data_IF_658360820167
#
_entry.id   IF_658360820167
#
_cell.length_a   1.000
_cell.length_b   1.000
_cell.length_c   1.000
_cell.angle_alpha   90.00
_cell.angle_beta   90.00
_cell.angle_gamma   90.00
#
_symmetry.space_group_name_H-M   'P 1'
#
loop_
_entity.id
_entity.type
_entity.pdbx_description
1 polymer ?
#
# COMPACT_ATOMS: atom_id res chain seq x y z
N UNK A 1 -8.89 49.45 -38.83
CA UNK A 1 -9.61 49.86 -37.47
C UNK A 1 -9.00 48.07 -37.22
N UNK A 2 -8.21 47.64 -36.89
CA UNK A 2 -8.03 46.62 -36.60
C UNK A 2 -6.92 46.50 -35.08
N UNK A 3 -7.41 46.35 -33.99
CA UNK A 3 -6.92 46.11 -33.00
C UNK A 3 -6.08 44.97 -32.65
N UNK A 4 -5.44 44.40 -32.96
CA UNK A 4 -4.42 43.19 -32.61
C UNK A 4 -4.31 42.85 -30.86
N UNK A 5 -5.07 42.46 -30.37
CA UNK A 5 -5.31 41.74 -29.02
C UNK A 5 -4.12 41.20 -29.23
N UNK A 6 -2.68 41.80 -28.72
CA UNK A 6 -1.57 41.03 -28.24
C UNK A 6 -2.19 40.22 -26.79
N UNK A 7 -2.35 38.94 -26.76
CA UNK A 7 -2.32 38.63 -25.58
C UNK A 7 -0.75 38.55 -24.79
N UNK A 8 -1.23 39.10 -23.84
CA UNK A 8 0.27 39.39 -23.28
C UNK A 8 0.52 38.14 -22.60
N UNK A 9 1.96 37.63 -22.65
CA UNK A 9 2.46 36.49 -22.21
C UNK A 9 2.15 36.13 -20.79
N UNK A 10 1.32 35.23 -20.35
CA UNK A 10 1.36 34.94 -18.78
C UNK A 10 2.30 34.82 -18.35
N UNK A 11 2.87 35.32 -17.23
CA UNK A 11 4.34 35.31 -16.39
C UNK A 11 3.68 34.44 -15.69
N UNK A 12 4.71 32.98 -16.14
CA UNK A 12 4.60 31.81 -15.35
C UNK A 12 5.07 31.81 -13.97
N UNK A 13 4.86 31.76 -12.66
CA UNK A 13 5.80 31.25 -11.94
C UNK A 13 5.68 29.95 -11.30
N UNK A 14 7.32 29.75 -11.06
CA UNK A 14 8.22 29.02 -10.44
C UNK A 14 7.43 27.96 -9.62
N UNK A 15 6.53 28.46 -8.70
CA UNK A 15 5.85 27.43 -7.67
C UNK A 15 4.64 27.26 -7.95
N UNK A 16 3.89 27.46 -9.32
CA UNK A 16 2.80 27.53 -10.17
C UNK A 16 2.94 26.29 -10.76
N UNK A 17 4.07 26.12 -11.73
CA UNK A 17 4.69 24.98 -12.40
C UNK A 17 5.08 24.09 -11.46
N UNK A 18 5.19 24.04 -10.53
CA UNK A 18 6.01 23.18 -9.61
C UNK A 18 4.85 22.69 -9.02
N UNK A 19 3.50 23.05 -8.19
CA UNK A 19 2.20 22.94 -8.43
C UNK A 19 1.20 21.69 -9.09
N UNK A 20 1.56 22.68 -10.26
CA UNK A 20 0.98 22.07 -11.61
C UNK A 20 1.61 20.61 -11.92
N UNK A 21 2.99 20.72 -11.69
CA UNK A 21 3.79 19.52 -12.06
C UNK A 21 3.61 18.39 -11.08
N UNK A 22 3.87 18.31 -9.70
CA UNK A 22 3.52 17.93 -8.48
C UNK A 22 2.30 16.91 -8.63
N UNK A 23 1.11 17.97 -9.18
CA UNK A 23 -0.16 17.22 -8.89
C UNK A 23 -0.08 16.25 -10.01
N UNK A 24 0.59 16.27 -11.36
CA UNK A 24 0.68 15.87 -12.65
C UNK A 24 1.81 14.36 -12.09
N UNK A 25 2.59 14.70 -11.36
CA UNK A 25 3.58 13.57 -10.84
C UNK A 25 3.23 12.70 -9.85
N UNK A 26 2.32 13.40 -9.10
CA UNK A 26 1.34 12.89 -7.83
C UNK A 26 0.26 11.91 -8.95
N UNK A 27 -0.43 12.31 -10.28
CA UNK A 27 -1.38 11.36 -10.50
C UNK A 27 -0.43 10.23 -11.86
N UNK A 28 0.06 10.59 -11.57
CA UNK A 28 1.15 9.13 -12.69
C UNK A 28 1.96 8.92 -11.66
N UNK A 29 2.28 8.84 -10.54
CA UNK A 29 2.63 7.96 -9.72
C UNK A 29 2.08 6.99 -8.51
N UNK A 30 1.02 7.52 -8.26
CA UNK A 30 -0.34 7.24 -7.51
C UNK A 30 -1.05 6.04 -8.46
N UNK A 31 -1.19 6.42 -9.74
CA UNK A 31 -1.74 5.91 -10.83
C UNK A 31 -0.75 3.82 -11.13
N UNK A 32 -0.08 4.41 -10.55
CA UNK A 32 1.25 3.37 -11.02
C UNK A 32 0.94 1.87 -9.74
N UNK A 33 0.01 0.76 -10.05
CA UNK A 33 -0.32 0.14 -9.39
C UNK A 33 0.80 -0.77 -8.55
N UNK A 34 2.07 -1.04 -9.38
CA UNK A 34 3.21 -1.38 -8.44
C UNK A 34 3.80 -1.40 -7.50
N UNK A 35 3.59 0.39 -7.87
CA UNK A 35 4.31 1.29 -6.70
C UNK A 35 3.63 0.88 -5.43
N UNK A 36 2.79 0.72 -5.34
CA UNK A 36 1.72 0.31 -4.09
C UNK A 36 1.99 -0.92 -3.94
N UNK A 37 2.55 -2.03 -4.28
CA UNK A 37 3.07 -3.71 -4.08
C UNK A 37 3.91 -3.28 -3.09
N UNK A 38 5.12 -2.12 -4.03
CA UNK A 38 6.53 -2.06 -3.80
C UNK A 38 6.91 -1.64 -2.28
N UNK A 39 5.94 -0.25 -2.30
CA UNK A 39 5.83 0.05 -0.60
C UNK A 39 5.29 -0.74 0.53
N UNK A 40 3.90 -1.58 -0.36
CA UNK A 40 3.78 -2.61 1.04
C UNK A 40 4.40 -3.75 1.30
N UNK A 41 5.68 -4.47 0.44
CA UNK A 41 6.40 -5.21 0.43
C UNK A 41 7.76 -4.52 1.55
N UNK A 42 8.52 -2.99 1.11
CA UNK A 42 9.01 -2.48 1.58
C UNK A 42 8.95 -2.47 3.88
N UNK A 43 7.28 -1.92 3.59
CA UNK A 43 6.46 -1.70 5.06
C UNK A 43 6.44 -3.37 5.78
N UNK A 44 6.21 -4.19 4.79
CA UNK A 44 6.21 -5.90 5.60
C UNK A 44 8.04 -5.93 6.10
N UNK A 45 8.99 -5.57 5.31
CA UNK A 45 10.45 -6.00 5.49
C UNK A 45 10.81 -5.28 6.46
N UNK A 46 10.12 -4.29 6.33
CA UNK A 46 11.17 -2.79 7.92
C UNK A 46 10.24 -3.33 9.39
N UNK A 47 8.79 -3.61 9.25
CA UNK A 47 8.12 -4.22 10.34
C UNK A 47 8.29 -5.95 10.91
N UNK A 48 8.93 -6.78 9.87
CA UNK A 48 9.30 -7.80 10.29
C UNK A 48 10.58 -7.77 10.94
N UNK A 49 11.57 -6.75 10.60
CA UNK A 49 13.03 -6.36 11.05
C UNK A 49 12.87 -5.77 12.78
N UNK A 50 11.67 -4.98 12.61
CA UNK A 50 11.42 -3.78 13.82
C UNK A 50 11.09 -4.94 15.06
N UNK A 51 10.19 -5.92 15.22
CA UNK A 51 9.62 -7.00 15.10
C UNK A 51 10.58 -8.36 15.55
N UNK A 52 11.86 -7.99 14.75
CA UNK A 52 12.57 -9.54 14.70
C UNK A 52 12.34 -10.22 14.19
N UNK A 53 11.31 -10.48 13.54
CA UNK A 53 10.97 -11.98 12.24
C UNK A 53 11.96 -12.04 11.11
N UNK A 54 12.53 -10.80 11.22
CA UNK A 54 13.75 -11.18 9.79
C UNK A 54 14.67 -11.41 9.95
N UNK A 55 14.75 -13.01 10.26
CA UNK A 55 16.05 -13.26 10.77
C UNK A 55 16.62 -13.88 9.26
N UNK A 56 17.47 -13.87 8.92
CA UNK A 56 17.89 -14.08 7.51
C UNK A 56 17.80 -16.03 7.20
N UNK A 57 17.04 -16.51 6.08
CA UNK A 57 16.79 -17.52 5.63
C UNK A 57 16.84 -19.04 6.80
N UNK A 58 18.53 -19.39 6.72
CA UNK A 58 18.75 -20.59 7.29
C UNK A 58 18.89 -20.26 8.51
N UNK A 59 18.21 -19.05 9.14
CA UNK A 59 18.78 -19.18 10.86
C UNK A 59 16.92 -18.90 10.78
N UNK A 60 15.96 -18.94 10.10
CA UNK A 60 14.00 -19.33 10.50
C UNK A 60 14.31 -20.46 10.33
N UNK A 61 15.01 -21.08 9.18
CA UNK A 61 14.87 -22.56 8.90
C UNK A 61 15.40 -23.05 10.18
N UNK A 62 16.14 -22.97 10.94
CA UNK A 62 17.27 -23.43 12.48
C UNK A 62 16.02 -23.71 13.49
N UNK A 63 15.45 -22.27 13.78
CA UNK A 63 14.77 -21.88 14.47
C UNK A 63 13.17 -22.83 14.62
N UNK A 64 13.13 -22.78 12.93
CA UNK A 64 11.50 -23.33 12.87
C UNK A 64 11.54 -24.75 13.09
N UNK A 65 12.75 -25.20 13.01
CA UNK A 65 12.92 -26.71 13.37
C UNK A 65 12.91 -27.05 14.55
N UNK A 66 12.97 -26.45 15.69
CA UNK A 66 12.99 -26.62 17.20
C UNK A 66 12.05 -25.87 17.82
N UNK A 67 11.18 -25.17 17.29
CA UNK A 67 9.94 -24.44 17.57
C UNK A 67 8.93 -25.85 17.56
N UNK A 68 7.80 -25.80 18.81
CA UNK A 68 6.63 -26.63 18.99
C UNK A 68 5.42 -26.16 18.36
N UNK A 69 4.58 -26.82 17.96
CA UNK A 69 3.57 -27.05 17.18
C UNK A 69 2.82 -25.56 17.34
N UNK A 70 2.75 -25.39 19.53
CA UNK A 70 1.66 -24.14 19.65
C UNK A 70 2.92 -22.68 19.06
N UNK A 71 3.99 -22.82 19.14
CA UNK A 71 4.68 -21.55 19.00
C UNK A 71 5.19 -21.18 17.38
N UNK A 72 4.87 -22.44 17.11
CA UNK A 72 4.65 -22.16 14.85
C UNK A 72 3.52 -21.63 14.94
N UNK A 73 2.14 -22.30 15.69
CA UNK A 73 1.60 -21.57 15.08
C UNK A 73 0.73 -19.96 15.68
N UNK A 74 1.62 -19.64 17.34
CA UNK A 74 1.91 -18.22 17.26
C UNK A 74 2.53 -17.45 16.36
N UNK A 75 3.56 -17.68 15.83
CA UNK A 75 4.44 -17.25 14.57
C UNK A 75 3.52 -16.68 13.61
N UNK A 76 2.58 -17.46 13.09
CA UNK A 76 1.82 -17.56 12.11
C UNK A 76 0.34 -16.96 12.27
N UNK A 77 -0.29 -16.43 13.36
CA UNK A 77 -0.91 -16.05 14.03
C UNK A 77 -0.28 -14.49 13.71
N UNK A 78 0.70 -14.24 14.75
CA UNK A 78 1.35 -12.93 14.86
C UNK A 78 2.09 -12.57 12.85
N UNK A 79 2.30 -13.27 12.07
CA UNK A 79 2.50 -13.32 10.70
C UNK A 79 1.33 -12.30 10.20
N UNK A 80 -0.02 -13.09 10.55
CA UNK A 80 -0.97 -12.90 9.83
C UNK A 80 -2.16 -11.33 10.59
N UNK A 81 -1.59 -11.06 11.85
CA UNK A 81 -1.50 -9.64 12.05
C UNK A 81 -0.80 -8.65 11.75
N UNK A 82 0.22 -8.65 11.44
CA UNK A 82 1.16 -8.09 11.04
C UNK A 82 0.55 -7.55 9.29
N UNK A 83 0.30 -8.68 8.79
CA UNK A 83 0.34 -8.42 7.23
C UNK A 83 -1.12 -7.71 7.22
N UNK A 84 -2.15 -8.48 8.24
CA UNK A 84 -3.42 -7.51 8.17
C UNK A 84 -3.71 -6.15 7.95
N UNK A 85 -2.59 -5.77 9.31
CA UNK A 85 -2.33 -4.15 9.68
C UNK A 85 -1.82 -3.38 8.41
N UNK A 86 -1.10 -3.87 8.04
CA UNK A 86 -0.25 -2.89 6.83
C UNK A 86 -1.17 -3.07 5.85
N UNK A 87 -1.98 -4.06 5.20
CA UNK A 87 -3.04 -3.91 4.17
C UNK A 87 -3.95 -3.01 4.51
N UNK A 88 -4.34 -2.86 5.57
CA UNK A 88 -5.50 -2.01 6.48
C UNK A 88 -5.06 -0.25 6.29
N UNK A 89 -3.60 -0.23 6.79
CA UNK A 89 -3.03 0.94 6.69
C UNK A 89 -2.75 1.54 5.11
N UNK A 90 -2.45 0.28 4.01
CA UNK A 90 -2.60 0.86 2.41
C UNK A 90 -3.30 1.03 2.21
N UNK A 91 -4.17 0.49 2.37
CA UNK A 91 -6.17 0.77 1.85
C UNK A 91 -6.34 2.49 1.99
N UNK A 92 -6.16 2.45 3.77
CA UNK A 92 -6.46 3.50 3.86
C UNK A 92 -5.61 5.23 3.29
N UNK A 93 -4.47 4.39 3.31
CA UNK A 93 -3.73 5.91 2.75
C UNK A 93 -3.79 6.08 1.23
N UNK A 94 -4.02 4.55 0.42
CA UNK A 94 -4.72 4.81 -1.23
C UNK A 94 -5.59 5.97 -1.11
N UNK A 95 -6.56 5.48 -0.05
CA UNK A 95 -7.86 6.71 -0.23
C UNK A 95 -7.88 8.05 0.08
N UNK A 96 -6.84 8.15 1.29
CA UNK A 96 -6.46 9.44 1.57
C UNK A 96 -5.76 10.48 0.27
N UNK A 97 -5.08 9.36 -1.13
CA UNK A 97 -4.21 9.96 -1.76
C UNK A 97 -5.23 10.48 -3.18
N UNK A 98 -6.60 10.28 -2.79
CA UNK A 98 -8.05 9.99 -3.57
C UNK A 98 -7.87 9.46 -4.78
N UNK A 99 -7.01 7.92 -4.90
CA UNK A 99 -7.31 7.16 -5.79
C UNK A 99 -8.98 6.51 -5.88
N UNK A 100 -8.81 5.68 -7.08
CA UNK A 100 -10.26 5.27 -7.04
C UNK A 100 -10.68 4.26 -6.46
N UNK A 101 -11.90 3.98 -5.81
CA UNK A 101 -12.49 3.04 -5.14
C UNK A 101 -12.01 1.48 -5.32
N UNK A 102 -12.36 1.42 -6.85
CA UNK A 102 -12.36 0.01 -7.42
C UNK A 102 -10.82 -0.12 -7.52
N UNK A 103 -10.17 0.54 -8.02
CA UNK A 103 -8.48 0.48 -7.92
C UNK A 103 -8.11 -0.02 -7.03
N UNK A 104 -8.02 0.49 -5.79
CA UNK A 104 -7.93 0.30 -4.18
C UNK A 104 -8.30 -1.17 -3.98
N UNK A 105 -9.60 -1.73 -4.40
CA UNK A 105 -10.13 -2.97 -3.72
C UNK A 105 -9.26 -3.44 -4.63
N UNK A 106 -9.06 -3.64 -6.30
CA UNK A 106 -8.44 -4.46 -7.07
C UNK A 106 -6.98 -4.70 -6.97
N UNK A 107 -6.23 -3.54 -6.18
CA UNK A 107 -4.78 -4.04 -6.29
C UNK A 107 -4.62 -4.60 -4.79
N UNK A 108 -5.64 -4.13 -3.15
CA UNK A 108 -5.88 -4.28 -1.97
C UNK A 108 -6.17 -6.50 -2.04
N UNK A 109 -7.43 -6.57 -2.94
CA UNK A 109 -7.53 -7.89 -3.33
C UNK A 109 -6.39 -9.21 -3.69
N UNK A 110 -5.55 -8.64 -4.81
CA UNK A 110 -4.53 -9.24 -5.44
C UNK A 110 -3.21 -9.28 -3.95
N UNK A 111 -3.23 -7.83 -3.73
CA UNK A 111 -2.45 -8.51 -2.16
C UNK A 111 -2.62 -9.33 -1.29
N UNK A 112 -3.49 -9.73 -1.35
CA UNK A 112 -4.38 -10.23 -0.10
C UNK A 112 -3.95 -11.95 -0.04
N UNK A 113 -4.25 -11.97 -1.78
CA UNK A 113 -4.01 -12.97 -2.39
C UNK A 113 -2.90 -13.52 -2.25
N UNK A 114 -1.88 -13.05 -2.39
CA UNK A 114 -0.28 -13.24 -2.43
C UNK A 114 -0.06 -13.58 -0.96
N UNK A 115 -0.41 -12.56 0.23
CA UNK A 115 -0.05 -12.66 1.44
C UNK A 115 -0.52 -13.85 2.20
N UNK A 116 -1.23 -14.90 1.46
CA UNK A 116 -1.78 -16.12 1.97
C UNK A 116 -2.58 -16.30 3.44
N UNK A 117 -3.05 -15.23 3.91
CA UNK A 117 -3.62 -15.09 5.83
C UNK A 117 -4.75 -16.00 5.41
N UNK A 118 -4.62 -16.55 6.83
CA UNK A 118 -5.77 -17.21 7.73
C UNK A 118 -6.81 -16.49 7.36
N UNK A 119 -8.37 -17.22 7.13
CA UNK A 119 -9.63 -17.45 6.95
C UNK A 119 -9.87 -15.92 7.70
N UNK A 120 -9.74 -15.78 8.84
CA UNK A 120 -10.15 -14.83 9.84
C UNK A 120 -9.84 -13.27 9.22
N UNK A 121 -8.89 -12.92 9.21
CA UNK A 121 -7.94 -11.49 8.88
C UNK A 121 -8.14 -11.21 7.15
N UNK A 122 -8.44 -12.54 6.47
CA UNK A 122 -8.99 -12.35 5.03
C UNK A 122 -10.69 -11.73 4.90
N UNK A 123 -11.34 -12.37 5.85
CA UNK A 123 -12.52 -11.84 5.82
C UNK A 123 -12.63 -10.48 6.48
N UNK A 124 -11.76 -10.20 7.12
CA UNK A 124 -11.31 -8.91 7.82
C UNK A 124 -11.49 -7.59 7.01
N UNK A 125 -10.36 -8.09 5.82
CA UNK A 125 -9.99 -7.32 4.69
C UNK A 125 -11.48 -7.27 3.51
N UNK A 126 -11.64 -8.16 3.82
CA UNK A 126 -12.94 -8.09 2.71
C UNK A 126 -13.97 -7.95 2.76
N UNK A 127 -14.31 -7.52 4.42
CA UNK A 127 -15.39 -6.34 4.78
C UNK A 127 -15.17 -4.89 4.87
N UNK A 128 -13.94 -4.70 4.59
CA UNK A 128 -13.54 -3.40 4.86
C UNK A 128 -13.81 -2.71 3.29
N UNK A 129 -12.99 -3.70 2.50
CA UNK A 129 -12.90 -3.44 1.02
C UNK A 129 -15.06 -3.27 0.50
N UNK A 130 -15.86 -3.97 0.93
CA UNK A 130 -17.12 -3.70 0.40
C UNK A 130 -17.84 -2.92 1.15
N UNK A 131 -16.92 -2.35 2.65
CA UNK A 131 -17.46 -0.79 3.23
C UNK A 131 -16.96 0.46 2.28
N UNK A 132 -15.60 0.27 1.95
CA UNK A 132 -15.29 1.01 0.63
C UNK A 132 -15.99 1.54 -0.53
N UNK A 133 -16.78 0.30 -0.93
CA UNK A 133 -17.66 0.53 -1.86
C UNK A 133 -18.75 1.64 -1.82
N UNK A 134 -19.56 1.71 -0.30
CA UNK A 134 -20.52 2.27 0.01
C UNK A 134 -19.97 3.66 0.60
N UNK A 135 -18.62 3.82 -0.21
CA UNK A 135 -18.26 5.65 0.31
C UNK A 135 -18.39 6.28 -1.48
#
# INVERSE_FOLDING_TARGET
>A
NEIDTKATPQRLYLFEWFISDLEKLRHSLWANLQFWEDVFLDAVAQERDMVGMDQGTVEMMKRYSTLSRVERKRLQLDEDRLLSTLLFNLAAFMLMMRMDVNDIRNKIRRILASCHLGLHYSQQINCLLDQLHKL
#
